data_IF_649356792531
#
_entry.id   IF_649356792531
#
_cell.length_a   1.000
_cell.length_b   1.000
_cell.length_c   1.000
_cell.angle_alpha   90.00
_cell.angle_beta   90.00
_cell.angle_gamma   90.00
#
_symmetry.space_group_name_H-M   'P 1'
#
loop_
_entity.id
_entity.type
_entity.pdbx_description
1 polymer ?
#
# COMPACT_ATOMS: atom_id res chain seq x y z
N UNK A 1 0.33 13.63 9.63
CA UNK A 1 0.13 13.68 8.10
C UNK A 1 -0.90 12.79 7.47
N UNK A 2 -1.74 13.62 6.35
CA UNK A 2 -3.43 13.17 6.37
C UNK A 2 -3.38 11.71 5.98
N UNK A 3 -4.77 11.58 6.27
CA UNK A 3 -4.94 10.08 5.74
C UNK A 3 -6.05 10.20 4.47
N UNK A 4 -5.87 9.99 3.27
CA UNK A 4 -6.51 10.09 2.08
C UNK A 4 -7.88 8.90 2.34
N UNK A 5 -8.84 8.62 2.34
CA UNK A 5 -10.15 8.00 1.80
C UNK A 5 -9.59 7.57 0.37
N UNK A 6 -9.51 6.32 -0.02
CA UNK A 6 -9.60 6.07 -1.56
C UNK A 6 -11.29 6.34 -2.32
N UNK A 7 -11.49 6.56 -3.37
CA UNK A 7 -12.82 6.96 -3.45
C UNK A 7 -13.23 5.33 -3.60
N UNK A 8 -13.03 4.26 -3.81
CA UNK A 8 -13.20 3.04 -3.85
C UNK A 8 -14.30 2.62 -2.32
N UNK A 9 -13.86 3.23 -1.30
CA UNK A 9 -14.43 3.06 0.34
C UNK A 9 -14.92 4.51 0.20
N UNK A 10 -15.63 5.45 -0.09
CA UNK A 10 -15.99 6.89 0.10
C UNK A 10 -17.78 6.86 0.84
N UNK A 11 -17.82 7.25 1.78
CA UNK A 11 -19.87 6.53 2.10
C UNK A 11 -19.65 5.35 2.97
N UNK A 12 -18.30 4.20 3.00
CA UNK A 12 -18.64 3.42 3.15
C UNK A 12 -18.20 2.93 4.64
N UNK A 13 -18.37 2.11 5.61
CA UNK A 13 -17.98 1.26 6.87
C UNK A 13 -16.81 0.33 6.43
N UNK A 14 -15.25 0.63 6.48
CA UNK A 14 -14.12 -0.16 6.22
C UNK A 14 -13.40 -0.44 7.39
N UNK A 15 -13.25 -1.31 7.74
CA UNK A 15 -12.16 -1.72 9.12
C UNK A 15 -10.86 -1.32 8.31
N UNK A 16 -10.60 -1.43 7.11
CA UNK A 16 -9.24 -1.17 6.17
C UNK A 16 -8.95 0.39 6.50
N UNK A 17 -10.06 0.80 6.02
CA UNK A 17 -10.29 2.39 5.79
C UNK A 17 -9.73 3.13 7.68
N UNK A 18 -10.48 2.42 8.47
CA UNK A 18 -10.27 2.86 10.16
C UNK A 18 -8.37 2.51 10.27
N UNK A 19 -8.26 1.46 9.94
CA UNK A 19 -6.86 1.16 9.72
C UNK A 19 -5.84 2.04 9.35
N UNK A 20 -6.08 2.29 8.18
CA UNK A 20 -5.57 3.05 7.97
C UNK A 20 -5.28 4.75 8.15
N UNK A 21 -6.97 5.20 9.07
CA UNK A 21 -6.76 6.54 9.64
C UNK A 21 -5.63 6.46 11.08
N UNK A 22 -6.12 5.58 11.64
CA UNK A 22 -5.10 5.11 12.66
C UNK A 22 -3.58 4.64 12.63
N UNK A 23 -3.05 3.99 11.87
CA UNK A 23 -1.93 3.98 11.41
C UNK A 23 -1.55 5.31 10.90
N UNK A 24 -2.22 5.98 10.09
CA UNK A 24 -1.24 7.37 9.29
C UNK A 24 -1.28 8.50 10.95
N UNK A 25 -2.42 8.55 11.86
CA UNK A 25 -2.23 9.34 13.12
C UNK A 25 -1.03 8.56 13.85
N UNK A 26 -0.78 7.69 14.37
CA UNK A 26 -0.37 7.20 15.18
C UNK A 26 1.67 6.66 14.69
N UNK A 27 1.67 6.78 13.15
CA UNK A 27 2.74 6.88 12.77
C UNK A 27 3.06 8.02 11.31
N UNK A 28 3.27 8.97 12.02
CA UNK A 28 3.06 10.21 10.93
C UNK A 28 4.52 10.13 10.00
N UNK A 29 5.64 9.63 10.95
CA UNK A 29 6.84 9.49 10.56
C UNK A 29 7.12 8.13 9.22
N UNK A 30 6.71 7.18 8.99
CA UNK A 30 6.05 6.64 7.74
C UNK A 30 6.38 7.01 6.74
N UNK A 31 7.09 6.10 5.73
CA UNK A 31 7.66 7.01 4.82
C UNK A 31 8.83 7.91 4.38
N UNK A 32 9.73 8.28 3.27
CA UNK A 32 10.41 8.55 3.21
C UNK A 32 10.66 9.83 2.67
N UNK A 33 10.81 10.83 3.58
CA UNK A 33 10.70 12.38 2.52
C UNK A 33 11.35 12.33 1.14
N UNK A 34 11.03 13.40 0.91
CA UNK A 34 11.42 12.99 -1.25
C UNK A 34 11.20 12.30 -2.04
N UNK A 35 10.06 11.31 -1.37
CA UNK A 35 9.82 10.19 -2.29
C UNK A 35 8.52 9.41 -2.15
N UNK A 36 7.69 8.65 -2.74
CA UNK A 36 6.87 7.95 -2.51
C UNK A 36 7.35 6.07 -2.37
N UNK A 37 6.45 6.04 -0.86
CA UNK A 37 6.62 4.91 -0.35
C UNK A 37 5.88 4.24 0.34
N UNK A 38 5.66 3.01 0.15
CA UNK A 38 4.83 1.97 0.21
C UNK A 38 5.79 1.03 1.80
N UNK A 39 4.15 0.55 2.26
CA UNK A 39 4.27 -0.29 3.85
C UNK A 39 3.27 -0.92 4.09
N UNK A 40 3.57 -2.14 4.46
CA UNK A 40 2.62 -3.61 4.70
C UNK A 40 2.13 -3.38 6.09
N UNK A 41 0.77 -2.86 5.89
CA UNK A 41 0.30 -2.56 7.43
C UNK A 41 -0.15 -4.25 8.26
N UNK A 42 0.78 -5.12 8.15
CA UNK A 42 0.62 -6.18 8.91
C UNK A 42 -0.82 -6.60 8.88
N UNK A 43 -1.81 -6.43 7.93
CA UNK A 43 -3.21 -6.65 7.68
C UNK A 43 -3.54 -7.14 6.87
N UNK A 44 -3.76 -8.60 6.59
CA UNK A 44 -4.84 -9.13 5.85
C UNK A 44 -6.19 -9.06 5.49
N UNK A 45 -7.10 -9.19 4.59
CA UNK A 45 -8.67 -9.22 4.43
C UNK A 45 -8.88 -10.22 3.86
N UNK A 46 -10.07 -11.11 3.68
CA UNK A 46 -10.36 -11.66 2.53
C UNK A 46 -11.81 -10.91 2.07
N UNK A 47 -12.21 -10.97 1.05
CA UNK A 47 -12.88 -10.41 0.07
C UNK A 47 -13.52 -11.07 -1.33
N UNK A 48 -14.92 -11.77 -1.20
CA UNK A 48 -15.76 -12.04 -2.92
C UNK A 48 -14.48 -13.35 -3.38
N UNK A 49 -14.32 -14.47 -1.87
CA UNK A 49 -13.19 -15.19 -2.03
C UNK A 49 -11.86 -14.87 -2.42
N UNK A 50 -11.37 -13.61 -2.15
CA UNK A 50 -10.33 -13.55 -2.79
C UNK A 50 -9.60 -12.98 -1.44
N UNK A 51 -7.98 -13.10 -1.29
CA UNK A 51 -7.30 -12.60 -0.21
C UNK A 51 -6.50 -11.55 -1.03
N UNK A 52 -6.46 -10.79 0.38
CA UNK A 52 -5.89 -9.36 0.07
C UNK A 52 -4.86 -8.66 1.14
N UNK A 53 -3.31 -8.17 0.77
CA UNK A 53 -2.73 -7.61 1.91
C UNK A 53 -2.80 -6.42 1.86
N UNK A 54 -2.98 -5.46 2.74
CA UNK A 54 -3.39 -4.21 3.21
C UNK A 54 -1.79 -3.45 3.17
N UNK A 55 -1.62 -1.98 1.97
CA UNK A 55 -0.68 -1.28 2.20
C UNK A 55 -0.84 -0.04 2.49
N UNK A 56 -0.15 0.66 3.07
CA UNK A 56 0.16 2.07 2.67
C UNK A 56 0.86 2.76 1.50
N UNK A 57 0.45 3.37 0.88
CA UNK A 57 1.20 4.37 -0.06
C UNK A 57 1.18 5.80 0.88
N UNK A 58 2.29 6.35 0.79
CA UNK A 58 3.05 7.30 1.65
C UNK A 58 3.50 8.07 0.36
N UNK A 59 2.79 9.82 0.31
CA UNK A 59 3.84 10.54 -0.16
C UNK A 59 3.81 11.32 0.38
N UNK A 60 5.43 11.38 0.35
CA UNK A 60 6.01 12.60 1.21
C UNK A 60 7.26 12.82 -0.29
N UNK A 61 6.76 13.31 -0.96
CA UNK A 61 7.87 13.77 -2.74
C UNK A 61 7.91 14.90 -2.79
N UNK A 62 7.13 15.84 -1.56
CA UNK A 62 6.77 17.86 -1.56
C UNK A 62 6.04 18.05 -3.02
N UNK A 63 4.90 16.96 -3.92
CA UNK A 63 4.25 17.35 -4.50
C UNK A 63 3.19 16.79 -4.65
N UNK A 64 1.95 17.23 -4.53
CA UNK A 64 0.65 16.38 -5.03
C UNK A 64 0.88 15.34 -6.41
N UNK A 65 0.28 14.29 -6.36
CA UNK A 65 0.12 13.54 -7.05
C UNK A 65 -1.41 13.44 -7.49
N UNK A 66 -1.96 13.56 -8.96
CA UNK A 66 -2.92 14.07 -9.41
C UNK A 66 -3.36 13.57 -10.94
N UNK A 67 -2.04 12.15 -10.98
CA UNK A 67 -2.29 11.27 -12.14
C UNK A 67 -1.96 10.16 -11.84
N UNK A 68 -2.53 9.31 -12.86
CA UNK A 68 -2.68 7.46 -12.91
C UNK A 68 -0.78 7.44 -13.00
N UNK A 69 -0.47 6.48 -12.15
CA UNK A 69 1.18 5.91 -12.47
C UNK A 69 0.95 4.47 -12.25
N UNK A 70 2.16 3.88 -12.30
CA UNK A 70 2.17 2.63 -12.13
C UNK A 70 4.02 2.12 -11.81
N UNK A 71 3.65 1.07 -10.64
CA UNK A 71 4.90 1.05 -10.48
C UNK A 71 5.30 -0.65 -10.20
N UNK A 72 6.90 -0.85 -10.23
CA UNK A 72 6.97 -2.20 -9.79
C UNK A 72 7.19 -2.78 -8.22
N UNK A 73 6.68 -3.76 -7.73
CA UNK A 73 6.18 -4.56 -6.56
C UNK A 73 7.78 -5.53 -6.25
N UNK A 74 8.45 -5.33 -5.49
CA UNK A 74 8.70 -6.30 -4.84
C UNK A 74 8.95 -6.53 -3.34
N UNK A 75 7.87 -8.04 -3.29
CA UNK A 75 7.73 -8.39 -1.92
C UNK A 75 8.54 -9.48 -1.41
N UNK A 76 9.11 -9.66 -0.40
CA UNK A 76 10.19 -10.90 0.35
C UNK A 76 9.46 -11.26 1.66
N UNK A 77 10.32 -11.83 2.05
CA UNK A 77 10.23 -12.27 3.52
C UNK A 77 10.91 -13.84 3.59
N UNK A 78 11.95 -13.49 4.40
CA UNK A 78 12.76 -14.85 4.45
C UNK A 78 13.73 -15.48 3.42
N UNK A 79 13.98 -14.16 2.64
CA UNK A 79 13.91 -14.67 0.86
C UNK A 79 13.17 -15.37 0.27
N UNK A 80 11.82 -15.64 0.81
CA UNK A 80 10.70 -16.45 0.13
C UNK A 80 9.80 -14.97 -1.28
N UNK A 81 9.75 -15.14 -2.20
CA UNK A 81 8.87 -13.83 -2.95
C UNK A 81 7.39 -14.25 -2.74
N UNK A 82 6.75 -13.30 -1.96
CA UNK A 82 5.29 -12.75 -2.27
C UNK A 82 5.35 -12.23 -3.30
N UNK A 83 5.69 -11.10 -3.72
CA UNK A 83 5.59 -10.80 -5.59
C UNK A 83 7.07 -10.52 -5.89
N UNK A 84 7.22 -10.81 -7.13
CA UNK A 84 8.39 -10.71 -8.32
C UNK A 84 7.74 -9.87 -9.36
N UNK A 85 8.43 -8.53 -9.30
CA UNK A 85 8.20 -7.57 -10.03
C UNK A 85 6.40 -7.19 -10.70
N UNK A 86 5.61 -7.37 -9.58
CA UNK A 86 4.26 -7.48 -9.29
C UNK A 86 4.45 -5.52 -10.14
N UNK A 87 3.87 -5.58 -11.39
CA UNK A 87 3.09 -4.34 -11.92
C UNK A 87 1.84 -4.16 -11.19
N UNK A 88 1.92 -3.18 -10.16
CA UNK A 88 0.72 -2.04 -9.60
C UNK A 88 0.23 -0.69 -10.28
N UNK A 89 -0.75 -0.49 -10.34
CA UNK A 89 -1.07 1.07 -10.97
C UNK A 89 -2.08 1.42 -9.78
N UNK A 90 -1.77 2.75 -9.83
CA UNK A 90 -2.75 3.82 -8.92
C UNK A 90 -3.58 4.11 -9.89
N UNK A 91 -5.09 4.41 -9.93
CA UNK A 91 -6.04 5.21 -10.44
C UNK A 91 -6.65 6.55 -9.85
N UNK A 92 -6.45 7.82 -10.13
CA UNK A 92 -7.40 8.77 -9.57
C UNK A 92 -8.52 8.55 -9.60
N UNK A 93 -9.10 7.60 -10.36
CA UNK A 93 -10.77 7.59 -10.54
C UNK A 93 -11.02 6.32 -9.20
N UNK A 94 -9.80 5.74 -8.85
CA UNK A 94 -10.09 4.64 -7.99
C UNK A 94 -9.77 5.26 -6.57
N UNK A 95 -8.79 5.44 -6.60
CA UNK A 95 -8.37 6.24 -5.07
C UNK A 95 -8.19 8.01 -4.92
N UNK A 96 -8.44 8.56 -5.70
CA UNK A 96 -8.46 10.25 -5.33
C UNK A 96 -6.97 10.58 -5.61
N UNK A 97 -6.93 11.87 -5.59
CA UNK A 97 -5.58 12.22 -5.59
C UNK A 97 -4.96 12.43 -4.43
N UNK A 98 -3.20 12.31 -4.22
CA UNK A 98 -2.92 12.03 -3.05
C UNK A 98 -2.07 13.61 -3.32
N UNK A 99 -2.33 14.01 -2.11
CA UNK A 99 -1.52 15.49 -1.89
C UNK A 99 0.03 15.14 -0.78
N UNK A 100 0.77 15.85 -0.81
CA UNK A 100 2.21 15.46 -0.06
C UNK A 100 1.81 15.33 1.33
N UNK A 101 2.56 15.05 1.89
CA UNK A 101 2.55 14.34 3.15
C UNK A 101 1.52 14.03 3.89
N UNK A 102 1.01 13.09 2.83
CA UNK A 102 -0.51 12.57 3.00
C UNK A 102 -0.43 10.70 2.33
N UNK A 103 -0.87 9.62 2.92
CA UNK A 103 -1.22 8.34 2.96
C UNK A 103 -2.69 7.51 2.64
N UNK A 104 -2.89 6.57 1.76
CA UNK A 104 -3.56 5.96 1.68
C UNK A 104 -3.75 4.70 1.55
N UNK A 105 -4.88 4.02 1.55
CA UNK A 105 -4.34 2.19 1.88
C UNK A 105 -4.26 2.07 0.30
N UNK A 106 -4.34 1.05 0.20
CA UNK A 106 -4.10 -0.15 -1.05
C UNK A 106 -4.19 -1.58 -0.83
N UNK A 107 -4.92 -1.80 -1.62
CA UNK A 107 -5.39 -3.79 -1.09
C UNK A 107 -5.06 -4.52 -2.22
N UNK A 108 -3.98 -5.13 -2.22
CA UNK A 108 -3.19 -6.39 -3.14
C UNK A 108 -3.71 -7.59 -3.25
N UNK A 109 -3.91 -8.12 -4.21
CA UNK A 109 -4.83 -9.54 -4.12
C UNK A 109 -3.17 -10.38 -3.70
N UNK A 110 -3.63 -11.20 -3.14
CA UNK A 110 -2.81 -12.29 -2.68
C UNK A 110 -3.19 -13.74 -3.00
N UNK A 111 -2.34 -14.93 -3.62
CA UNK A 111 -2.93 -16.20 -3.27
C UNK A 111 -2.92 -16.81 -2.34
N UNK A 112 -3.37 -18.11 -2.11
CA UNK A 112 -3.38 -18.77 -0.61
C UNK A 112 -2.11 -19.48 -0.18
N UNK A 113 -1.03 -19.26 -1.10
CA UNK A 113 0.54 -19.88 -0.64
C UNK A 113 1.16 -18.40 -0.35
N UNK A 114 0.99 -17.37 -0.95
CA UNK A 114 1.16 -15.74 -0.68
C UNK A 114 0.65 -15.17 0.87
N UNK A 115 -0.82 -15.81 1.14
CA UNK A 115 -1.29 -15.72 2.50
C UNK A 115 -0.61 -16.24 3.36
N UNK A 116 0.00 -17.39 3.33
CA UNK A 116 0.72 -18.62 4.39
C UNK A 116 1.79 -17.61 4.68
N UNK A 117 2.50 -17.17 3.66
CA UNK A 117 3.71 -16.81 3.93
C UNK A 117 3.23 -15.36 4.97
N UNK A 118 2.92 -15.02 4.74
CA UNK A 118 2.41 -13.43 5.12
C UNK A 118 2.04 -13.48 6.25
N UNK A 119 1.17 -14.88 6.80
CA UNK A 119 0.46 -15.10 8.07
C UNK A 119 1.75 -15.66 9.03
N UNK A 120 2.86 -15.67 8.31
CA UNK A 120 4.29 -16.39 9.45
C UNK A 120 5.25 -14.92 9.70
N UNK A 121 4.78 -13.87 9.07
CA UNK A 121 5.47 -12.46 8.92
C UNK A 121 5.14 -12.27 10.54
N UNK A 122 6.40 -12.65 11.49
CA UNK A 122 6.55 -11.89 12.91
C UNK A 122 7.61 -11.10 12.93
N UNK A 123 8.55 -11.55 11.81
CA UNK A 123 9.98 -10.25 12.30
C UNK A 123 10.28 -9.65 10.90
N UNK A 124 10.42 -8.03 11.47
CA UNK A 124 10.51 -6.95 10.57
C UNK A 124 11.82 -7.03 9.94
N UNK A 125 12.77 -7.63 10.23
CA UNK A 125 14.51 -7.47 9.88
C UNK A 125 14.27 -8.62 8.43
N UNK A 126 13.29 -9.46 8.56
CA UNK A 126 13.24 -10.52 7.26
C UNK A 126 12.61 -10.26 5.84
N UNK A 127 11.83 -9.40 6.48
CA UNK A 127 11.05 -8.59 5.23
C UNK A 127 11.86 -7.30 4.36
N UNK A 128 11.38 -7.95 3.44
CA UNK A 128 12.06 -6.64 2.24
C UNK A 128 10.65 -6.30 1.14
N UNK A 129 10.59 -5.08 1.14
CA UNK A 129 9.20 -4.36 0.36
C UNK A 129 10.15 -3.64 -0.31
N UNK A 130 10.30 -3.29 -1.75
CA UNK A 130 11.11 -2.42 -2.37
C UNK A 130 9.96 -2.11 -4.15
N UNK A 131 9.95 -0.60 -3.57
CA UNK A 131 9.07 -0.14 -5.20
C UNK A 131 10.07 0.37 -6.36
N UNK A 132 10.03 0.01 -7.22
CA UNK A 132 10.70 0.44 -8.02
C UNK A 132 10.19 0.77 -10.15
N UNK A 133 10.34 1.51 -10.83
CA UNK A 133 10.01 1.48 -11.76
C UNK A 133 8.73 2.29 -12.61
N UNK A 134 8.75 3.06 -11.26
CA UNK A 134 7.85 4.53 -11.22
C UNK A 134 7.28 5.31 -12.75
N UNK A 135 6.66 5.01 -12.95
CA UNK A 135 5.83 5.96 -14.42
C UNK A 135 4.67 6.45 -13.84
N UNK A 136 5.04 7.83 -14.59
CA UNK A 136 3.40 8.35 -14.33
C UNK A 136 2.87 8.24 -16.01
N UNK A 137 1.45 7.43 -16.44
CA UNK A 137 0.96 7.85 -17.20
C UNK A 137 0.81 8.88 -17.63
N UNK A 138 0.56 9.53 -18.68
CA UNK A 138 0.56 10.61 -19.76
C UNK A 138 -0.82 10.75 -20.33
#
# INVERSE_FOLDING_TARGET
>A
MQFVVPLQYEGKESNVVELGKKLTKEHPELGNQGSLSINYTGATFSSNQQEYAVFLLINKAGFQIDKDFEFSLNWKYDGQFIYQNQRIGYKISDSGVLPDQSATILTLPISSEQKQIVETMTQEEKMSLEMSDLKVNR
#
